data_IF_344966828848
#
_entry.id   IF_344966828848
#
_cell.length_a   1.000
_cell.length_b   1.000
_cell.length_c   1.000
_cell.angle_alpha   90.00
_cell.angle_beta   90.00
_cell.angle_gamma   90.00
#
_symmetry.space_group_name_H-M   'P 1'
#
loop_
_entity.id
_entity.type
_entity.pdbx_description
1 polymer ?
#
# COMPACT_ATOMS: atom_id res chain seq x y z
N UNK A 1 -6.43 -14.78 12.86
CA UNK A 1 -5.36 -13.89 13.19
C UNK A 1 -5.77 -13.03 14.13
N UNK A 2 -4.92 -12.38 15.48
CA UNK A 2 -5.57 -11.96 16.43
C UNK A 2 -6.02 -11.09 16.19
N UNK A 3 -7.14 -10.78 16.98
CA UNK A 3 -8.28 -9.53 17.20
C UNK A 3 -7.21 -8.00 17.58
N UNK A 4 -6.26 -7.50 18.03
CA UNK A 4 -5.63 -6.69 18.49
C UNK A 4 -4.63 -6.13 17.25
N UNK A 5 -4.90 -6.67 15.74
CA UNK A 5 -4.04 -6.51 14.84
C UNK A 5 -5.40 -5.76 13.83
N UNK A 6 -5.07 -3.97 13.05
CA UNK A 6 -5.90 -3.74 12.45
C UNK A 6 -5.03 -2.81 11.51
N UNK A 7 -5.74 -2.77 10.49
CA UNK A 7 -5.86 -2.14 8.95
C UNK A 7 -6.07 -1.13 8.60
N UNK A 8 -5.34 -0.56 8.05
CA UNK A 8 -5.42 0.74 7.27
C UNK A 8 -4.98 0.72 5.95
N UNK A 9 -5.90 0.05 5.08
CA UNK A 9 -5.79 -0.22 3.29
C UNK A 9 -5.88 0.98 2.79
N UNK A 10 -6.18 1.27 1.55
CA UNK A 10 -6.37 1.99 0.44
C UNK A 10 -5.47 2.64 -0.47
N UNK A 11 -6.33 3.18 -1.73
CA UNK A 11 -5.53 3.36 -2.90
C UNK A 11 -4.30 4.35 -2.81
N UNK A 12 -3.43 4.74 -3.55
CA UNK A 12 -2.14 5.18 -3.31
C UNK A 12 -3.15 7.20 -2.70
N UNK A 13 -2.14 7.90 -2.49
CA UNK A 13 -2.55 9.32 -2.06
C UNK A 13 -3.68 9.54 -1.24
N UNK A 14 -4.24 8.45 -1.00
CA UNK A 14 -5.42 8.43 -0.13
C UNK A 14 -5.03 8.97 1.69
N UNK A 15 -3.91 9.05 1.77
CA UNK A 15 -3.09 9.29 3.08
C UNK A 15 -3.39 8.44 4.40
N UNK A 16 -3.30 6.83 3.84
CA UNK A 16 -2.36 5.92 4.98
C UNK A 16 -1.97 6.14 6.02
N UNK A 17 -1.08 6.47 5.00
CA UNK A 17 0.83 7.02 6.30
C UNK A 17 0.26 8.07 6.98
N UNK A 18 -0.94 9.02 7.24
CA UNK A 18 -0.61 10.23 7.70
C UNK A 18 -1.60 10.07 8.67
N UNK A 19 -2.63 9.23 8.33
CA UNK A 19 -3.74 8.60 9.30
C UNK A 19 -3.07 7.64 10.28
N UNK A 20 -2.39 6.50 9.75
CA UNK A 20 -1.60 5.21 10.56
C UNK A 20 -0.82 5.96 11.97
N UNK A 21 -0.01 7.07 11.09
CA UNK A 21 1.12 7.35 12.24
C UNK A 21 0.20 8.27 13.49
N UNK A 22 -0.61 9.47 13.32
CA UNK A 22 -1.58 9.84 14.61
C UNK A 22 -2.29 9.07 15.32
N UNK A 23 -3.01 7.24 14.63
CA UNK A 23 -3.04 6.60 15.52
C UNK A 23 -2.30 5.86 16.65
N UNK A 24 -1.15 5.72 15.73
CA UNK A 24 0.19 5.00 16.53
C UNK A 24 0.66 5.86 17.81
N UNK A 25 0.61 7.00 17.46
CA UNK A 25 0.98 8.19 18.19
C UNK A 25 0.19 8.19 19.62
N UNK A 26 -1.63 8.22 19.07
CA UNK A 26 -2.38 8.25 20.21
C UNK A 26 -2.69 6.84 20.87
N UNK A 27 -2.76 5.57 20.22
CA UNK A 27 -3.07 4.66 21.44
C UNK A 27 -1.82 4.18 21.29
N UNK A 28 -0.40 4.34 21.49
CA UNK A 28 0.75 3.59 21.53
C UNK A 28 0.48 1.97 21.05
N UNK A 29 0.16 2.31 19.52
CA UNK A 29 0.13 0.92 19.13
C UNK A 29 1.46 0.54 17.92
N UNK A 30 2.01 -0.43 17.86
CA UNK A 30 3.02 -0.62 16.98
C UNK A 30 2.79 -0.12 15.79
N UNK A 31 3.87 0.47 14.80
CA UNK A 31 3.35 0.26 13.54
C UNK A 31 4.22 -0.31 12.63
N UNK A 32 2.92 -0.97 11.82
CA UNK A 32 4.01 -1.81 11.01
C UNK A 32 3.85 -1.32 9.20
N UNK A 33 4.56 -0.75 8.85
CA UNK A 33 4.43 -0.07 7.25
C UNK A 33 5.05 -1.00 6.38
N UNK A 34 4.20 -1.69 5.60
CA UNK A 34 4.34 -2.28 4.33
C UNK A 34 5.38 -2.43 3.62
N UNK A 35 5.04 -1.27 3.24
CA UNK A 35 6.42 -0.04 1.68
C UNK A 35 7.46 -0.12 2.63
N UNK A 36 7.77 0.13 3.79
CA UNK A 36 9.10 0.12 4.38
C UNK A 36 9.83 -1.42 4.81
N UNK A 37 8.84 -2.32 4.64
CA UNK A 37 8.92 -3.97 4.81
C UNK A 37 9.34 -4.65 3.68
N UNK A 38 8.82 -4.29 2.44
CA UNK A 38 9.10 -4.57 1.32
C UNK A 38 9.99 -5.10 0.59
N UNK A 39 11.40 -4.22 0.84
CA UNK A 39 12.69 -4.46 0.46
C UNK A 39 13.03 -5.70 1.53
N UNK A 40 13.30 -5.61 2.24
CA UNK A 40 13.16 -7.36 3.02
C UNK A 40 13.06 -8.41 2.78
N UNK A 41 11.49 -8.35 2.04
CA UNK A 41 10.44 -9.51 1.79
C UNK A 41 11.50 -9.99 0.33
N UNK A 42 12.03 -9.13 -0.72
CA UNK A 42 12.61 -9.19 -1.64
C UNK A 42 14.03 -9.94 -1.63
N UNK A 43 14.52 -9.81 -0.45
CA UNK A 43 16.11 -10.37 0.32
C UNK A 43 15.64 -12.01 0.37
N UNK A 44 14.68 -12.24 0.74
CA UNK A 44 14.36 -13.68 1.60
C UNK A 44 13.63 -14.17 0.20
N UNK A 45 13.08 -14.15 -0.60
CA UNK A 45 12.26 -14.36 -1.89
C UNK A 45 12.97 -15.72 -2.35
N UNK A 46 12.43 -16.55 -2.36
CA UNK A 46 12.69 -18.30 -3.09
C UNK A 46 12.25 -17.92 -4.35
N UNK A 47 13.09 -18.43 -5.12
CA UNK A 47 12.52 -18.85 -6.74
C UNK A 47 11.26 -19.43 -7.26
N UNK A 48 11.62 -20.64 -6.72
CA UNK A 48 10.17 -21.42 -6.65
C UNK A 48 8.85 -21.16 -5.59
N UNK A 49 8.94 -20.29 -5.16
CA UNK A 49 7.91 -19.61 -4.67
C UNK A 49 7.07 -18.38 -4.87
N UNK A 50 8.17 -17.42 -5.17
CA UNK A 50 7.87 -16.15 -5.27
C UNK A 50 8.22 -15.61 -6.44
N UNK A 51 7.51 -16.14 -7.90
CA UNK A 51 7.72 -15.86 -9.05
C UNK A 51 7.66 -14.46 -9.55
N UNK A 52 6.70 -13.19 -9.03
CA UNK A 52 6.67 -11.97 -9.34
C UNK A 52 7.78 -11.22 -8.63
N UNK A 53 8.07 -11.48 -7.03
CA UNK A 53 9.64 -10.88 -6.27
C UNK A 53 10.64 -11.30 -7.18
N UNK A 54 10.78 -12.22 -7.64
CA UNK A 54 11.91 -12.93 -8.29
C UNK A 54 12.09 -12.59 -9.80
N UNK A 55 11.43 -11.95 -10.26
CA UNK A 55 10.95 -11.96 -11.83
C UNK A 55 12.41 -10.70 -12.14
N UNK A 56 12.62 -10.86 -13.04
CA UNK A 56 14.23 -9.82 -14.16
C UNK A 56 13.28 -9.19 -14.01
N UNK A 57 13.70 -7.57 -13.47
CA UNK A 57 13.39 -6.33 -13.82
C UNK A 57 13.95 -5.71 -14.60
N UNK A 58 14.87 -6.13 -15.41
CA UNK A 58 16.29 -5.33 -16.34
C UNK A 58 15.36 -4.79 -17.11
N UNK A 59 14.20 -5.13 -18.32
CA UNK A 59 13.55 -4.72 -19.25
C UNK A 59 12.60 -3.93 -18.15
N UNK A 60 12.04 -3.63 -17.48
CA UNK A 60 10.83 -2.97 -16.70
C UNK A 60 10.13 -1.97 -17.51
N UNK A 61 11.06 -0.85 -18.11
CA UNK A 61 10.53 -0.11 -18.75
C UNK A 61 10.45 -0.60 -20.07
N UNK A 62 10.59 -1.09 -20.06
CA UNK A 62 10.11 -1.46 -21.78
C UNK A 62 8.72 -2.78 -21.89
N UNK A 63 8.02 -2.89 -20.16
CA UNK A 63 6.85 -3.26 -20.50
C UNK A 63 5.73 -2.96 -20.38
N UNK A 64 4.52 -3.37 -21.13
CA UNK A 64 3.14 -2.98 -21.11
C UNK A 64 2.39 -2.40 -19.94
N UNK A 65 1.76 -1.46 -19.95
CA UNK A 65 0.94 -0.98 -18.43
C UNK A 65 0.50 -2.66 -17.97
N UNK A 66 -0.45 -3.08 -18.70
CA UNK A 66 -0.85 -4.37 -17.93
C UNK A 66 0.14 -5.68 -17.04
N UNK A 67 1.11 -5.78 -18.22
CA UNK A 67 2.27 -6.53 -17.43
C UNK A 67 2.73 -5.77 -16.16
N UNK A 68 2.96 -4.37 -15.86
CA UNK A 68 3.50 -3.43 -15.30
C UNK A 68 2.33 -4.12 -13.82
N UNK A 69 1.06 -4.28 -14.44
CA UNK A 69 -0.15 -3.85 -13.42
C UNK A 69 -0.08 -5.55 -12.63
N UNK A 70 0.31 -6.28 -13.33
CA UNK A 70 -0.16 -7.59 -12.95
C UNK A 70 1.35 -8.12 -12.48
N UNK A 71 2.55 -7.67 -12.64
CA UNK A 71 3.44 -7.24 -12.01
C UNK A 71 3.19 -6.56 -10.12
N UNK A 72 3.01 -5.89 -10.45
CA UNK A 72 2.94 -5.17 -8.51
C UNK A 72 1.81 -6.27 -7.80
N UNK A 73 0.69 -6.39 -8.47
CA UNK A 73 -0.54 -7.15 -7.98
C UNK A 73 0.33 -8.60 -7.71
N UNK A 74 1.08 -9.04 -8.22
CA UNK A 74 1.84 -10.56 -7.97
C UNK A 74 2.84 -10.25 -7.05
N UNK A 75 3.17 -9.18 -6.78
CA UNK A 75 4.23 -8.72 -5.79
C UNK A 75 3.58 -8.76 -4.32
N UNK A 76 2.44 -8.16 -4.61
CA UNK A 76 1.23 -7.63 -3.00
C UNK A 76 1.04 -9.12 -2.71
N UNK A 77 0.60 -10.05 -3.59
CA UNK A 77 0.07 -11.50 -3.41
C UNK A 77 0.96 -12.30 -2.80
N UNK A 78 2.13 -12.51 -3.40
CA UNK A 78 3.49 -13.13 -2.53
C UNK A 78 3.94 -12.42 -1.46
N UNK A 79 3.69 -11.32 -1.20
CA UNK A 79 4.16 -10.75 0.05
C UNK A 79 2.53 -10.99 1.17
N UNK A 80 2.05 -11.27 0.72
CA UNK A 80 0.80 -11.43 1.77
C UNK A 80 1.22 -11.96 2.80
N UNK A 81 1.62 -13.59 2.37
CA UNK A 81 1.69 -14.51 3.66
C UNK A 81 2.56 -14.01 4.65
N UNK A 82 3.64 -13.68 3.67
CA UNK A 82 4.90 -12.86 4.86
C UNK A 82 4.39 -11.80 5.79
N UNK A 83 3.89 -10.96 5.22
CA UNK A 83 3.40 -9.72 6.14
C UNK A 83 2.51 -10.37 7.36
N UNK A 84 1.31 -11.43 7.12
CA UNK A 84 0.33 -12.29 7.61
C UNK A 84 1.35 -12.97 8.68
N UNK A 85 2.40 -13.61 8.69
CA UNK A 85 3.08 -14.39 9.42
C UNK A 85 3.60 -13.47 10.35
N UNK A 86 4.39 -12.11 10.15
CA UNK A 86 5.05 -11.44 10.61
C UNK A 86 4.15 -10.61 11.80
N UNK A 87 2.91 -9.89 10.96
CA UNK A 87 2.24 -9.54 11.86
C UNK A 87 1.16 -10.36 12.81
N UNK A 88 1.21 -12.17 12.75
CA UNK A 88 0.90 -12.64 13.95
C UNK A 88 1.60 -12.81 15.02
N UNK A 89 3.38 -12.36 14.79
CA UNK A 89 4.03 -12.84 16.12
C UNK A 89 4.22 -11.33 16.57
N UNK A 90 4.50 -10.04 15.70
CA UNK A 90 4.06 -9.02 16.53
C UNK A 90 2.92 -8.92 17.17
N UNK A 91 1.84 -9.60 16.72
CA UNK A 91 0.65 -9.25 17.68
C UNK A 91 0.59 -10.15 19.37
N UNK A 92 1.86 -11.33 18.97
CA UNK A 92 1.79 -11.73 20.30
C UNK A 92 2.92 -11.18 21.48
N UNK A 93 3.92 -9.69 20.72
CA UNK A 93 4.37 -9.39 21.29
C UNK A 93 4.14 -7.83 21.55
N UNK A 94 2.93 -6.98 21.49
CA UNK A 94 2.29 -6.19 21.26
C UNK A 94 0.78 -5.67 21.62
N UNK A 95 0.73 -5.15 22.59
CA UNK A 95 -1.03 -4.66 23.33
C UNK A 95 -1.79 -4.70 21.82
N UNK A 96 -1.61 -3.76 20.47
CA UNK A 96 -1.85 -3.13 19.75
C UNK A 96 -0.76 -3.19 18.39
N UNK A 97 -1.51 -3.88 17.27
CA UNK A 97 -0.53 -3.83 15.85
C UNK A 97 -1.76 -2.63 14.84
N UNK A 98 -0.60 -2.15 14.45
CA UNK A 98 -1.59 -1.46 13.51
C UNK A 98 -0.73 -1.67 11.91
N UNK A 99 -1.28 -2.07 11.14
CA UNK A 99 -0.83 -2.40 9.84
C UNK A 99 -0.88 -1.26 8.76
N UNK A 100 -0.09 -0.42 7.61
CA UNK A 100 -0.31 0.48 6.86
C UNK A 100 0.51 -0.07 5.84
N UNK A 101 -0.09 -0.68 4.45
CA UNK A 101 0.58 -0.66 3.30
C UNK A 101 -0.55 -1.34 2.14
N UNK A 102 -0.03 -1.86 1.30
CA UNK A 102 -0.74 -2.97 0.41
C UNK A 102 -0.44 -4.44 0.40
N UNK A 103 -1.80 -5.07 0.34
CA UNK A 103 -2.10 -6.28 0.97
C UNK A 103 -3.02 -7.19 -0.09
N UNK A 104 -3.01 -8.32 -0.17
CA UNK A 104 -3.62 -9.11 -0.60
C UNK A 104 -4.97 -9.24 -0.22
N UNK A 105 -6.52 -8.18 -0.57
CA UNK A 105 -7.66 -7.99 0.19
C UNK A 105 -8.29 -9.59 0.53
N UNK A 106 -8.41 -10.11 -0.43
CA UNK A 106 -8.65 -11.74 -0.57
C UNK A 106 -8.11 -12.53 0.48
N UNK A 107 -6.81 -12.61 0.40
CA UNK A 107 -5.94 -13.15 1.55
C UNK A 107 -6.21 -12.94 3.02
N UNK A 108 -5.82 -11.50 3.13
CA UNK A 108 -6.36 -11.00 4.16
C UNK A 108 -8.36 -10.98 5.42
N UNK A 109 -9.12 -11.35 4.33
CA UNK A 109 -10.53 -11.67 4.40
C UNK A 109 -10.57 -13.05 4.76
N UNK A 110 -9.81 -13.91 4.49
CA UNK A 110 -9.63 -14.81 4.74
C UNK A 110 -9.08 -15.39 6.16
N UNK A 111 -8.22 -14.32 7.00
CA UNK A 111 -7.53 -14.41 8.35
C UNK A 111 -7.70 -13.31 9.24
N UNK A 112 -8.33 -12.44 8.90
CA UNK A 112 -8.71 -11.00 9.64
C UNK A 112 -10.82 -10.86 9.54
N UNK A 113 -10.86 -10.06 10.96
CA UNK A 113 -11.92 -9.87 10.73
C UNK A 113 -12.11 -8.72 9.87
N UNK A 114 -13.49 -8.28 9.72
CA UNK A 114 -13.71 -6.98 8.47
C UNK A 114 -13.42 -5.81 9.33
N UNK A 115 -14.00 -6.29 11.03
CA UNK A 115 -14.47 -5.35 11.97
C UNK A 115 -12.79 -4.35 12.23
N UNK A 116 -11.56 -5.21 11.99
CA UNK A 116 -10.01 -4.63 12.31
C UNK A 116 -9.48 -3.69 10.99
N UNK A 117 -10.61 -3.78 9.87
CA UNK A 117 -9.51 -3.44 8.78
C UNK A 117 -10.43 -2.06 8.23
N UNK A 118 -9.93 -1.12 7.93
CA UNK A 118 -10.78 0.03 7.36
C UNK A 118 -9.85 0.27 5.65
N UNK A 119 -10.79 1.10 4.69
CA UNK A 119 -10.51 1.11 3.65
C UNK A 119 -9.89 2.68 3.11
N UNK A 120 -9.20 3.24 2.79
CA UNK A 120 -8.85 4.40 2.87
C UNK A 120 -9.16 4.82 1.16
N UNK A 121 -10.04 5.40 0.34
CA UNK A 121 -10.38 5.97 -0.52
C UNK A 121 -9.79 7.67 -1.36
N UNK A 122 -9.54 7.66 -2.33
CA UNK A 122 -9.50 9.64 -2.61
C UNK A 122 -9.81 9.13 -4.23
N UNK A 123 -10.32 10.59 -4.73
CA UNK A 123 -11.26 10.36 -5.96
C UNK A 123 -9.57 10.24 -7.31
N UNK A 124 -9.58 9.47 -8.22
CA UNK A 124 -8.87 9.18 -9.10
C UNK A 124 -7.73 10.24 -9.69
N UNK A 125 -8.35 11.65 -10.17
CA UNK A 125 -7.58 12.56 -10.86
C UNK A 125 -7.14 13.00 -9.64
N UNK A 126 -7.58 12.92 -8.03
CA UNK A 126 -6.61 13.83 -7.22
C UNK A 126 -5.61 12.88 -6.92
N UNK A 127 -5.74 11.60 -6.86
CA UNK A 127 -4.82 10.72 -6.80
C UNK A 127 -3.64 10.79 -8.30
N UNK A 128 -3.48 11.00 -8.92
CA UNK A 128 -3.12 10.84 -10.52
C UNK A 128 -2.49 12.69 -10.27
N UNK A 129 -2.81 13.41 -9.34
CA UNK A 129 -2.26 14.69 -9.86
C UNK A 129 -1.26 14.15 -8.51
N UNK A 130 -1.58 14.22 -7.60
CA UNK A 130 -0.75 13.84 -6.04
C UNK A 130 0.51 13.15 -6.19
N UNK A 131 0.23 11.94 -6.89
CA UNK A 131 1.10 11.24 -7.35
C UNK A 131 2.73 11.14 -6.94
N UNK A 132 3.32 12.18 -7.53
CA UNK A 132 4.66 12.65 -7.53
C UNK A 132 4.88 13.45 -6.72
N UNK A 133 3.86 14.33 -6.17
CA UNK A 133 3.94 15.25 -5.49
C UNK A 133 4.20 14.92 -3.92
N UNK A 134 3.89 14.14 -3.55
CA UNK A 134 4.16 12.90 -2.48
C UNK A 134 5.73 13.29 -2.01
N UNK A 135 6.08 13.07 -1.09
CA UNK A 135 8.18 12.91 -0.32
C UNK A 135 8.52 12.11 -0.67
N UNK A 136 7.56 10.49 -0.29
CA UNK A 136 8.29 9.25 -0.81
C UNK A 136 8.17 8.79 -2.42
N UNK A 137 7.33 9.47 -3.28
CA UNK A 137 7.73 8.92 -4.36
C UNK A 137 8.44 10.49 -5.33
N UNK A 138 8.97 11.37 -4.90
CA UNK A 138 9.74 12.09 -5.21
C UNK A 138 11.39 11.54 -5.62
N UNK A 139 11.64 10.21 -5.00
CA UNK A 139 12.89 9.65 -4.86
C UNK A 139 12.50 8.90 -6.40
N UNK A 140 11.58 8.40 -6.70
CA UNK A 140 11.38 7.74 -7.99
C UNK A 140 11.32 8.85 -8.87
N UNK A 141 10.31 10.02 -8.85
CA UNK A 141 10.75 10.78 -9.80
C UNK A 141 11.93 11.38 -10.32
N UNK A 142 12.49 11.83 -9.17
CA UNK A 142 14.03 11.94 -9.78
C UNK A 142 14.90 11.20 -10.36
N UNK A 143 14.93 9.61 -9.73
CA UNK A 143 15.44 8.41 -10.26
C UNK A 143 15.45 8.49 -11.98
N UNK A 144 13.77 8.59 -12.34
CA UNK A 144 13.68 8.75 -13.71
C UNK A 144 14.27 9.67 -14.37
N UNK A 145 13.96 11.08 -13.66
CA UNK A 145 14.54 12.42 -14.84
C UNK A 145 15.92 12.41 -14.61
N UNK A 146 16.44 11.88 -13.93
CA UNK A 146 18.05 11.68 -13.75
C UNK A 146 18.42 10.36 -14.54
N UNK A 147 17.65 9.67 -15.02
CA UNK A 147 18.42 8.53 -15.85
C UNK A 147 19.26 9.37 -17.53
N UNK A 148 20.40 8.78 -17.79
CA UNK A 148 21.15 9.51 -18.68
C UNK A 148 20.48 8.28 -19.96
N UNK A 149 20.92 9.14 -21.03
CA UNK A 149 20.95 8.21 -23.00
C UNK A 149 19.55 7.94 -22.56
N UNK A 150 18.60 8.97 -22.45
CA UNK A 150 16.84 8.50 -23.13
C UNK A 150 16.71 9.96 -23.45
N UNK A 151 15.63 10.02 -24.34
CA UNK A 151 15.19 11.72 -24.56
C UNK A 151 14.36 11.90 -23.25
N UNK A 152 14.03 13.11 -23.14
CA UNK A 152 13.08 13.57 -22.13
C UNK A 152 11.49 12.99 -22.60
N UNK A 153 11.04 12.93 -24.06
CA UNK A 153 9.95 12.22 -24.29
C UNK A 153 9.66 10.35 -23.73
N UNK A 154 10.98 9.85 -23.31
CA UNK A 154 10.82 8.20 -22.90
C UNK A 154 10.69 8.91 -21.10
N UNK A 155 11.55 9.76 -20.57
CA UNK A 155 11.53 10.21 -19.15
C UNK A 155 9.70 10.26 -19.18
N UNK A 156 9.27 11.15 -19.89
CA UNK A 156 7.92 11.13 -19.70
C UNK A 156 7.08 10.24 -19.61
N UNK A 157 7.68 9.39 -20.70
CA UNK A 157 6.59 8.23 -20.88
C UNK A 157 6.68 7.23 -19.47
N UNK A 158 7.81 6.86 -19.29
CA UNK A 158 8.04 6.56 -17.50
C UNK A 158 7.76 6.97 -16.46
N UNK A 159 7.79 8.30 -16.34
CA UNK A 159 6.81 8.82 -15.39
C UNK A 159 5.31 8.65 -15.39
N UNK A 160 4.63 8.99 -16.29
CA UNK A 160 2.77 8.53 -16.61
C UNK A 160 2.48 7.05 -16.83
N UNK A 161 3.63 6.10 -17.05
CA UNK A 161 2.96 4.78 -17.57
C UNK A 161 3.16 3.90 -15.90
N UNK A 162 4.69 4.40 -14.86
CA UNK A 162 4.76 4.33 -13.42
C UNK A 162 3.72 4.71 -13.00
N UNK A 163 2.81 5.41 -12.53
CA UNK A 163 1.75 6.22 -12.38
C UNK A 163 0.72 5.60 -12.55
N UNK A 164 0.65 5.09 -13.92
CA UNK A 164 -0.92 4.58 -13.89
C UNK A 164 -0.64 2.88 -13.45
N UNK A 165 0.77 2.65 -13.31
CA UNK A 165 0.21 1.15 -13.29
C UNK A 165 -0.28 0.79 -11.70
N UNK A 166 0.91 1.95 -10.71
CA UNK A 166 0.71 2.03 -9.74
C UNK A 166 -0.76 2.44 -9.13
N UNK A 167 -1.58 3.24 -9.34
CA UNK A 167 -2.85 3.22 -9.34
C UNK A 167 -3.84 1.99 -10.04
N UNK A 168 -3.67 1.81 -11.47
CA UNK A 168 -4.29 1.20 -11.49
C UNK A 168 -4.59 -0.19 -10.53
N UNK A 169 -3.15 -0.56 -10.07
CA UNK A 169 -2.82 -1.91 -9.76
C UNK A 169 -3.84 -1.59 -8.05
N UNK A 170 -3.74 -0.87 -7.48
CA UNK A 170 -4.25 -0.57 -6.13
C UNK A 170 -5.45 0.25 -5.93
N UNK A 171 -6.17 0.15 -7.20
CA UNK A 171 -7.95 1.33 -6.90
C UNK A 171 -8.77 0.52 -7.00
N UNK A 172 -9.02 -0.13 -5.96
CA UNK A 172 -9.83 -0.96 -5.74
C UNK A 172 -10.95 -0.56 -5.39
N UNK A 173 -12.40 -1.01 -5.58
CA UNK A 173 -13.63 -1.02 -5.03
C UNK A 173 -14.07 -1.61 -3.43
N UNK A 174 -13.22 -1.24 -2.40
CA UNK A 174 -13.21 -1.79 -1.34
C UNK A 174 -15.10 -1.88 -1.05
N UNK A 175 -15.28 -0.91 -1.25
CA UNK A 175 -17.14 -1.16 -0.31
C UNK A 175 -17.72 -2.39 -1.08
N UNK A 176 -17.80 -3.26 -2.65
CA UNK A 176 -17.98 -4.28 -3.20
C UNK A 176 -17.66 -5.28 -2.05
N UNK A 177 -16.36 -5.37 -1.67
CA UNK A 177 -15.86 -6.31 -0.43
C UNK A 177 -16.49 -5.97 1.03
N UNK A 178 -17.40 -5.42 0.94
CA UNK A 178 -18.12 -5.38 2.10
C UNK A 178 -17.09 -4.61 3.91
N UNK A 179 -16.20 -4.06 3.23
CA UNK A 179 -15.22 -3.24 4.17
C UNK A 179 -15.82 -1.80 3.96
N UNK A 180 -15.28 -1.53 5.64
CA UNK A 180 -15.68 -0.16 5.85
C UNK A 180 -14.72 1.44 4.98
N UNK A 181 -15.53 1.90 4.52
CA UNK A 181 -14.62 3.03 3.38
C UNK A 181 -14.72 4.46 4.08
N UNK A 182 -13.33 5.04 4.00
CA UNK A 182 -13.69 6.92 4.42
C UNK A 182 -12.90 7.08 3.36
N UNK A 183 -13.36 8.15 2.88
CA UNK A 183 -12.93 9.12 1.73
C UNK A 183 -12.52 10.77 1.88
N UNK A 184 -11.41 10.50 1.56
CA UNK A 184 -10.12 11.90 1.95
C UNK A 184 -11.20 12.98 1.18
N UNK A 185 -12.11 12.79 0.38
CA UNK A 185 -12.88 13.78 -0.40
C UNK A 185 -13.98 14.07 0.48
N UNK A 186 -14.80 13.50 1.46
CA UNK A 186 -15.64 13.43 2.62
C UNK A 186 -14.77 14.06 3.87
N UNK A 187 -14.00 13.37 3.88
CA UNK A 187 -12.84 13.58 5.35
C UNK A 187 -11.64 14.45 4.68
N UNK A 188 -11.13 15.76 4.46
CA UNK A 188 -10.17 16.14 4.30
C UNK A 188 -8.88 16.59 5.22
N UNK A 189 -9.49 16.52 6.37
CA UNK A 189 -8.55 16.66 7.65
C UNK A 189 -8.04 15.32 7.95
N UNK A 190 -6.46 14.77 7.81
CA UNK A 190 -6.13 13.42 8.45
C UNK A 190 -6.81 13.51 9.70
N UNK A 191 -6.57 14.40 11.00
CA UNK A 191 -7.08 14.18 12.51
C UNK A 191 -8.34 13.81 12.91
N UNK A 192 -9.56 14.14 11.81
CA UNK A 192 -10.49 14.18 11.43
C UNK A 192 -10.86 12.34 11.01
N UNK A 193 -10.27 12.32 10.27
CA UNK A 193 -10.24 10.57 9.63
C UNK A 193 -9.44 10.32 10.84
N UNK A 194 -8.71 10.24 11.60
CA UNK A 194 -7.91 9.61 12.55
C UNK A 194 -8.99 9.21 13.41
N UNK A 195 -10.16 10.48 14.20
CA UNK A 195 -11.10 10.29 14.90
C UNK A 195 -12.02 9.34 14.52
N UNK A 196 -13.10 9.28 12.96
CA UNK A 196 -13.71 8.31 12.58
C UNK A 196 -13.24 6.70 12.71
N UNK A 197 -11.53 6.35 12.25
CA UNK A 197 -11.60 5.47 12.49
C UNK A 197 -11.15 4.79 13.75
N UNK A 198 -10.71 5.87 14.55
CA UNK A 198 -10.62 5.24 16.69
C UNK A 198 -11.82 4.97 16.74
N UNK A 199 -12.80 5.78 16.55
CA UNK A 199 -14.11 5.53 16.95
C UNK A 199 -14.72 4.11 15.89
N UNK A 200 -14.78 3.97 14.69
CA UNK A 200 -14.96 2.46 14.17
C UNK A 200 -14.06 1.50 14.82
N UNK A 201 -13.01 1.49 15.16
CA UNK A 201 -12.33 0.43 15.94
C UNK A 201 -12.00 0.17 17.19
N UNK A 202 -13.04 1.19 17.80
CA UNK A 202 -13.30 1.13 19.10
C UNK A 202 -12.15 0.79 20.19
N UNK A 203 -10.91 1.95 19.76
CA UNK A 203 -9.73 2.13 20.32
C UNK A 203 -9.69 3.21 20.98
#
# INVERSE_FOLDING_TARGET
MNRNVFFILGCPCAGKTTVAKLLVQRNNMYYFSGDDRRFEYYKHADKAKHQYMTMDASSFWDWSLSKMVDWEKGVVSEQTPLIIEDLNRLSEEHDLVLFEGMIDINYLLSVADRDRIVYLTVDRDMCEKDFFGRGDHNGMLTAIMNTKGISDEEKKRRVEIRRAAAITAFYEDARSLGLQTFSRKDISSPVEMANVIEQYFNI
#
